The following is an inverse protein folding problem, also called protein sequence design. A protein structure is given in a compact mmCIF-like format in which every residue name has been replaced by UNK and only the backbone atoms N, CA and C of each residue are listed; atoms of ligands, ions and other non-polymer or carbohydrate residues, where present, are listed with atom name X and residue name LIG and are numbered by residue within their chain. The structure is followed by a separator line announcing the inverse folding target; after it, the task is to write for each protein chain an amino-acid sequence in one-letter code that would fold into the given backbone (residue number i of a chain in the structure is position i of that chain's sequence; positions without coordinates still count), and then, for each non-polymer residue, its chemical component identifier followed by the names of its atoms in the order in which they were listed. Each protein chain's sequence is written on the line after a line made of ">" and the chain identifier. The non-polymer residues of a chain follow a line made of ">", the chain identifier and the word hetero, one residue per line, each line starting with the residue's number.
data_IF_238199398428
#
_entry.id   IF_238199398428
#
_cell.length_a   1.000
_cell.length_b   1.000
_cell.length_c   1.000
_cell.angle_alpha   90.00
_cell.angle_beta   90.00
_cell.angle_gamma   90.00
#
_symmetry.space_group_name_H-M   'P 1'
#
loop_
_entity.id
_entity.type
_entity.pdbx_description
1 polymer ?
#
# COMPACT_ATOMS: atom_id res chain seq x y z
N UNK A 1 -20.25 5.05 12.26
CA UNK A 1 -19.72 4.59 10.64
C UNK A 1 -17.88 4.77 10.67
N UNK A 2 -17.72 3.43 10.44
CA UNK A 2 -16.34 2.99 10.39
C UNK A 2 -16.19 3.93 8.49
N UNK A 3 -15.25 4.42 8.85
CA UNK A 3 -14.77 5.32 7.38
C UNK A 3 -14.11 3.61 7.09
N UNK A 4 -13.96 3.20 6.04
CA UNK A 4 -13.56 1.80 5.15
C UNK A 4 -12.03 2.62 4.57
N UNK A 5 -10.90 2.22 5.00
CA UNK A 5 -9.94 2.67 5.04
C UNK A 5 -9.88 1.72 3.66
N UNK A 6 -8.79 2.87 2.89
CA UNK A 6 -8.29 2.21 1.35
C UNK A 6 -7.71 0.90 1.54
N UNK A 7 -7.53 -0.08 0.21
CA UNK A 7 -7.65 -1.05 0.68
C UNK A 7 -6.67 -1.09 -1.13
N UNK A 8 -5.54 -0.95 -0.92
CA UNK A 8 -4.45 -0.90 -2.23
C UNK A 8 -4.43 -2.00 -2.61
N UNK A 9 -4.51 -2.19 -4.07
CA UNK A 9 -4.02 -3.67 -4.79
C UNK A 9 -3.22 -2.86 -5.79
N UNK A 10 -2.12 -4.02 -5.99
CA UNK A 10 -1.01 -3.57 -6.96
C UNK A 10 -0.83 -5.15 -8.06
N UNK A 11 -1.30 -4.93 -9.58
CA UNK A 11 -0.43 -6.09 -10.23
C UNK A 11 1.04 -5.80 -10.68
N UNK A 12 1.56 -6.71 -11.32
CA UNK A 12 2.92 -6.72 -12.29
C UNK A 12 2.35 -7.93 -12.70
N UNK A 13 2.15 -7.72 -14.21
CA UNK A 13 2.20 -8.63 -15.32
C UNK A 13 1.51 -9.95 -14.66
N UNK A 14 -0.02 -9.30 -13.97
CA UNK A 14 -1.10 -10.51 -13.89
C UNK A 14 -0.64 -10.73 -12.02
N UNK A 15 0.11 -10.79 -11.54
CA UNK A 15 0.82 -11.34 -10.09
C UNK A 15 0.00 -10.11 -9.57
N UNK A 16 -0.09 -10.22 -8.62
CA UNK A 16 -0.75 -9.72 -7.45
C UNK A 16 0.61 -9.56 -6.09
N UNK A 17 0.75 -8.35 -6.23
CA UNK A 17 1.91 -8.18 -5.17
C UNK A 17 1.27 -7.08 -3.93
N UNK A 18 0.62 -6.58 -4.34
CA UNK A 18 -0.37 -5.72 -2.71
C UNK A 18 -1.35 -6.00 -3.00
N UNK A 19 -1.52 -6.99 -1.40
CA UNK A 19 -2.64 -7.57 -1.57
C UNK A 19 -4.15 -6.89 -0.49
N UNK A 20 -4.37 -6.38 -1.08
CA UNK A 20 -6.00 -5.38 -0.07
C UNK A 20 -5.01 -4.87 1.18
N UNK A 21 -3.94 -3.88 1.03
CA UNK A 21 -3.58 -3.17 1.89
C UNK A 21 -4.00 -2.22 2.58
N UNK A 22 -4.77 -2.06 4.11
CA UNK A 22 -5.21 -1.31 5.07
C UNK A 22 -4.65 -0.48 5.60
N UNK A 23 -3.71 1.07 4.89
CA UNK A 23 -3.18 1.62 6.32
C UNK A 23 -3.85 3.01 6.66
N UNK A 24 -3.51 3.20 7.73
CA UNK A 24 -3.48 4.75 8.14
C UNK A 24 -2.55 5.24 9.47
N UNK A 25 -1.62 6.35 9.06
CA UNK A 25 -1.09 7.04 9.40
C UNK A 25 -1.05 7.99 10.10
N UNK A 26 -0.94 8.41 11.29
CA UNK A 26 -1.42 9.64 11.65
C UNK A 26 -0.17 11.03 11.59
N UNK A 27 -0.88 12.28 11.56
CA UNK A 27 0.53 12.96 11.60
C UNK A 27 1.34 13.21 12.76
N UNK A 28 2.82 13.16 12.49
CA UNK A 28 3.93 12.68 13.40
C UNK A 28 4.10 11.47 14.02
N UNK A 29 3.52 10.62 12.81
CA UNK A 29 3.85 9.31 13.54
C UNK A 29 4.80 8.64 12.09
N UNK A 30 5.64 7.80 12.97
CA UNK A 30 6.90 7.00 12.17
C UNK A 30 6.60 6.22 12.65
N UNK A 31 6.04 4.75 10.97
CA UNK A 31 5.58 3.81 10.69
C UNK A 31 6.81 2.90 10.23
N UNK A 32 7.59 2.22 10.17
CA UNK A 32 8.05 1.36 9.66
C UNK A 32 7.39 -0.21 8.99
N UNK A 33 8.43 -0.37 7.84
CA UNK A 33 6.91 -1.54 6.87
C UNK A 33 8.54 -2.59 6.91
N UNK A 34 8.26 -3.96 7.64
CA UNK A 34 9.10 -4.48 7.38
C UNK A 34 8.53 -6.25 6.75
N UNK A 35 9.62 -6.76 6.34
CA UNK A 35 9.34 -8.40 5.77
C UNK A 35 10.53 -8.71 4.71
N UNK A 36 10.37 -9.90 4.45
CA UNK A 36 11.48 -10.53 3.59
C UNK A 36 11.71 -10.20 2.47
N UNK A 37 12.70 -10.13 1.70
CA UNK A 37 12.90 -9.34 0.27
C UNK A 37 11.57 -10.36 -0.69
N UNK A 38 11.60 -9.34 -1.44
CA UNK A 38 10.22 -9.39 -2.56
C UNK A 38 8.66 -9.12 -2.30
N UNK A 39 8.57 -8.96 -0.45
CA UNK A 39 7.34 -8.77 -0.25
C UNK A 39 6.59 -7.99 -0.56
N UNK A 40 6.94 -6.89 -1.49
CA UNK A 40 5.99 -5.78 -1.98
C UNK A 40 6.31 -4.14 -1.12
N UNK A 41 7.10 -4.40 0.02
CA UNK A 41 7.53 -2.74 0.28
C UNK A 41 7.84 -1.71 -0.13
N UNK A 42 8.68 -1.58 -0.95
CA UNK A 42 9.09 -0.85 -2.00
C UNK A 42 7.56 -0.70 -3.15
N UNK A 43 7.04 -1.68 -3.69
CA UNK A 43 5.63 -1.28 -4.32
C UNK A 43 4.75 -0.44 -3.56
N UNK A 44 4.83 -1.00 -2.37
CA UNK A 44 4.13 -0.24 -1.52
C UNK A 44 4.14 0.78 -1.03
N UNK A 45 5.63 1.78 -0.66
CA UNK A 45 5.84 2.81 -0.87
C UNK A 45 6.15 3.60 -2.14
N UNK A 46 6.43 3.07 -3.25
CA UNK A 46 5.89 3.70 -4.30
C UNK A 46 4.67 4.50 -4.72
N UNK A 47 3.70 3.37 -4.35
CA UNK A 47 2.27 3.33 -4.78
C UNK A 47 1.38 4.41 -3.58
N UNK A 48 1.88 4.80 -2.49
CA UNK A 48 1.56 5.52 -1.17
C UNK A 48 2.10 7.47 -1.80
N UNK A 49 3.74 7.05 -2.48
CA UNK A 49 4.24 8.37 -2.81
C UNK A 49 3.63 8.92 -3.96
N UNK A 50 2.37 7.68 -4.79
CA UNK A 50 1.87 8.25 -5.83
C UNK A 50 2.53 8.00 -7.36
N UNK A 51 4.15 7.67 -6.81
CA UNK A 51 4.99 7.13 -8.08
C UNK A 51 4.45 5.93 -8.58
N UNK A 52 3.71 4.97 -8.18
CA UNK A 52 2.79 4.43 -8.94
C UNK A 52 1.55 4.19 -8.48
N UNK A 53 0.66 4.45 -9.49
CA UNK A 53 -0.79 4.94 -9.41
C UNK A 53 -1.40 3.34 -8.73
N UNK A 54 -2.04 2.89 -7.22
CA UNK A 54 -2.80 1.83 -7.37
C UNK A 54 -3.41 1.80 -8.06
N UNK A 55 -4.08 0.34 -8.17
CA UNK A 55 -5.28 -0.27 -9.04
C UNK A 55 -6.36 0.18 -8.68
N UNK A 56 -6.68 0.20 -7.05
CA UNK A 56 -7.59 0.68 -6.32
C UNK A 56 -7.53 0.78 -5.06
N UNK A 57 -8.04 1.96 -4.31
CA UNK A 57 -7.53 3.00 -3.33
C UNK A 57 -8.08 4.76 -3.45
N UNK A 58 -7.94 5.22 -2.61
CA UNK A 58 -8.12 6.88 -2.50
C UNK A 58 -7.64 6.91 -1.24
N UNK A 59 -6.52 8.39 -1.25
CA UNK A 59 -5.88 8.59 -0.05
C UNK A 59 -6.60 8.45 1.58
#
# INVERSE_FOLDING_TARGET
>A
MRSKSPTWVKKFHGQTVLHGINLKVKTGEVVAIIGPSGSGKTTLLRSINLLEQPEAGHH
#
